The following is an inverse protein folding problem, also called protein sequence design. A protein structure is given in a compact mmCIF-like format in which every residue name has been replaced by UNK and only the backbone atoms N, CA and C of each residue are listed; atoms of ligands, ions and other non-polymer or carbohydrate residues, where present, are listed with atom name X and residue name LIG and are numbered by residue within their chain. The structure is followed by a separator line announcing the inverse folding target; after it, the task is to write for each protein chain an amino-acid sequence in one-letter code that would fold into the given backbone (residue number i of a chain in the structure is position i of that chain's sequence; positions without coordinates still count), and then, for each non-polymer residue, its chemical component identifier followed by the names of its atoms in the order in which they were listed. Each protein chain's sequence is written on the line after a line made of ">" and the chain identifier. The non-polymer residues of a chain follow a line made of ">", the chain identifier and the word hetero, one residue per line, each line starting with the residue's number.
data_IF_454521370697
#
_entry.id   IF_454521370697
#
_cell.length_a   1.000
_cell.length_b   1.000
_cell.length_c   1.000
_cell.angle_alpha   90.00
_cell.angle_beta   90.00
_cell.angle_gamma   90.00
#
_symmetry.space_group_name_H-M   'P 1'
#
loop_
_entity.id
_entity.type
_entity.pdbx_description
1 polymer ?
#
# COMPACT_ATOMS: atom_id res chain seq x y z
N UNK A 1 37.71 -39.59 14.78
CA UNK A 1 37.25 -38.62 13.85
C UNK A 1 36.61 -37.56 14.03
N UNK A 2 37.07 -36.72 12.99
CA UNK A 2 35.81 -35.21 13.68
C UNK A 2 34.59 -35.31 12.46
N UNK A 3 32.92 -35.35 13.07
CA UNK A 3 31.81 -35.42 12.32
C UNK A 3 32.09 -33.96 11.06
N UNK A 4 32.34 -33.96 10.47
CA UNK A 4 32.01 -32.66 9.24
C UNK A 4 30.67 -32.54 8.76
N UNK A 5 29.79 -33.28 9.10
CA UNK A 5 28.09 -33.04 9.06
C UNK A 5 27.78 -32.55 10.24
N UNK A 6 27.14 -31.15 10.44
CA UNK A 6 26.41 -31.06 11.64
C UNK A 6 25.02 -31.63 11.43
N UNK A 7 24.02 -31.98 12.29
CA UNK A 7 22.83 -32.58 11.65
C UNK A 7 22.32 -31.00 10.83
N UNK A 8 21.78 -31.57 9.42
CA UNK A 8 21.38 -30.50 8.55
C UNK A 8 19.76 -30.52 8.53
N UNK A 9 19.15 -30.30 9.68
CA UNK A 9 17.49 -30.18 9.72
C UNK A 9 17.47 -28.90 9.31
N UNK A 10 16.99 -29.07 7.69
CA UNK A 10 16.15 -28.59 6.63
C UNK A 10 15.14 -27.71 7.40
N UNK A 11 14.36 -28.94 7.68
CA UNK A 11 12.85 -29.00 8.24
C UNK A 11 12.59 -28.05 9.86
N UNK A 12 13.85 -27.30 10.39
CA UNK A 12 14.18 -26.45 11.60
C UNK A 12 13.64 -25.07 11.69
N UNK A 13 14.00 -24.09 12.60
CA UNK A 13 14.05 -22.73 12.44
C UNK A 13 15.17 -22.38 11.39
N UNK A 14 15.25 -23.05 10.33
CA UNK A 14 16.18 -22.07 8.94
C UNK A 14 15.15 -20.97 9.16
N UNK A 15 15.99 -19.63 8.38
CA UNK A 15 15.46 -18.38 8.11
C UNK A 15 14.67 -18.66 6.65
N UNK A 16 13.90 -18.09 6.24
CA UNK A 16 13.39 -18.58 4.90
C UNK A 16 14.22 -18.28 3.67
N UNK A 17 15.43 -17.10 3.80
CA UNK A 17 16.04 -16.79 2.80
C UNK A 17 17.37 -18.05 2.59
N UNK A 18 17.38 -19.12 3.30
CA UNK A 18 18.45 -20.27 3.13
C UNK A 18 17.77 -21.17 3.02
N UNK A 19 16.59 -21.32 2.76
CA UNK A 19 15.72 -22.74 2.45
C UNK A 19 15.83 -23.14 1.37
N UNK A 20 15.92 -24.20 0.56
CA UNK A 20 15.99 -24.63 -0.71
C UNK A 20 14.48 -24.23 -1.63
N UNK A 21 14.44 -23.69 -2.88
CA UNK A 21 13.19 -23.23 -3.00
C UNK A 21 12.60 -24.85 -4.02
N UNK A 22 12.88 -25.91 -3.02
CA UNK A 22 12.29 -26.89 -3.76
C UNK A 22 10.98 -27.69 -3.14
N UNK A 23 9.91 -28.06 -3.80
CA UNK A 23 8.28 -28.80 -3.10
C UNK A 23 8.00 -27.57 -2.13
N UNK A 24 7.86 -27.94 -1.28
CA UNK A 24 6.87 -27.45 -0.16
C UNK A 24 7.32 -26.27 0.59
N UNK A 25 8.55 -26.52 0.49
CA UNK A 25 9.95 -25.83 0.62
C UNK A 25 9.82 -24.35 0.37
N UNK A 26 8.99 -23.78 -0.57
CA UNK A 26 8.98 -22.88 -1.04
C UNK A 26 8.73 -20.96 0.19
N UNK A 27 8.75 -19.87 0.06
CA UNK A 27 9.21 -19.00 1.24
C UNK A 27 7.44 -18.70 1.23
N UNK A 28 6.52 -19.28 1.57
CA UNK A 28 5.60 -19.25 1.53
C UNK A 28 4.74 -17.85 2.91
N UNK A 29 6.03 -18.00 3.48
CA UNK A 29 5.99 -17.49 4.66
C UNK A 29 6.65 -15.98 4.42
N UNK A 30 6.47 -15.43 3.63
CA UNK A 30 7.26 -13.82 3.12
C UNK A 30 6.07 -13.45 1.56
N UNK A 31 6.12 -12.39 1.60
CA UNK A 31 5.22 -11.60 0.87
C UNK A 31 5.75 -11.72 -0.62
N UNK A 32 5.28 -12.45 -1.47
CA UNK A 32 6.21 -12.32 -2.91
C UNK A 32 6.23 -10.88 -4.03
N UNK A 33 7.03 -10.74 -4.17
CA UNK A 33 8.01 -9.60 -4.62
C UNK A 33 6.53 -8.53 -5.26
N UNK A 34 6.08 -9.38 -6.27
CA UNK A 34 4.50 -9.20 -7.16
C UNK A 34 3.53 -8.65 -6.10
N UNK A 35 3.24 -9.28 -4.68
CA UNK A 35 2.35 -8.48 -3.51
C UNK A 35 2.92 -7.09 -2.71
N UNK A 36 4.70 -7.49 -2.73
CA UNK A 36 4.90 -6.03 -2.28
C UNK A 36 4.45 -4.66 -3.40
N UNK A 37 4.81 -5.44 -4.61
CA UNK A 37 4.60 -4.32 -5.99
C UNK A 37 3.13 -4.05 -5.74
N UNK A 38 1.97 -4.25 -6.09
CA UNK A 38 0.86 -4.19 -5.80
C UNK A 38 0.02 -3.82 -4.32
N UNK A 39 0.91 -3.68 -3.06
CA UNK A 39 0.67 -3.17 -1.93
C UNK A 39 1.21 -1.49 -2.19
N UNK A 40 1.88 -1.16 -2.86
CA UNK A 40 2.50 0.23 -3.15
C UNK A 40 1.22 0.99 -3.71
N UNK A 41 1.33 0.15 -4.93
CA UNK A 41 0.18 1.39 -5.78
C UNK A 41 -1.06 1.56 -5.21
N UNK A 42 -1.81 0.33 -4.41
CA UNK A 42 -3.16 0.64 -3.97
C UNK A 42 -3.01 1.50 -2.84
N UNK A 43 -1.48 1.62 -1.62
CA UNK A 43 -1.39 2.30 -0.70
C UNK A 43 -1.38 3.98 -1.46
N UNK A 44 -0.60 4.04 -2.61
CA UNK A 44 -0.63 5.40 -3.51
C UNK A 44 -2.10 5.98 -3.70
N UNK A 45 -2.93 4.81 -4.79
CA UNK A 45 -4.02 5.33 -4.70
C UNK A 45 -4.75 5.76 -3.81
N UNK A 46 -4.87 5.00 -2.93
CA UNK A 46 -5.85 5.10 -1.97
C UNK A 46 -5.60 6.67 -0.90
N UNK A 47 -4.49 7.08 -1.14
CA UNK A 47 -4.01 8.02 -0.49
C UNK A 47 -4.32 8.77 -1.21
N UNK A 48 -4.28 9.13 -2.21
CA UNK A 48 -4.70 10.17 -3.46
C UNK A 48 -5.85 10.34 -3.18
N UNK A 49 -6.92 9.41 -3.54
CA UNK A 49 -8.58 9.22 -3.07
C UNK A 49 -9.15 9.65 -2.37
N UNK A 50 -8.36 9.71 -0.68
CA UNK A 50 -8.57 10.15 0.49
C UNK A 50 -8.13 11.83 0.55
N UNK A 51 -7.46 12.42 -0.21
CA UNK A 51 -6.66 13.60 -0.14
C UNK A 51 -7.63 14.72 -0.90
N UNK A 52 -8.09 13.85 -2.45
CA UNK A 52 -9.36 14.11 -2.99
C UNK A 52 -10.46 14.14 -2.61
N UNK A 53 -10.91 13.57 -1.80
CA UNK A 53 -12.04 13.24 -1.19
C UNK A 53 -12.24 14.84 -0.10
N UNK A 54 -10.87 14.87 0.66
CA UNK A 54 -11.27 15.73 1.82
C UNK A 54 -10.93 16.91 0.88
N UNK A 55 -10.38 17.05 0.02
CA UNK A 55 -10.46 18.46 -0.51
C UNK A 55 -11.64 18.86 -1.28
N UNK A 56 -12.24 18.34 -2.29
CA UNK A 56 -13.74 18.01 -2.63
C UNK A 56 -14.59 18.37 -1.50
N UNK A 57 -14.72 18.08 -0.47
CA UNK A 57 -15.26 17.78 0.49
C UNK A 57 -15.56 19.41 1.32
N UNK A 58 -14.10 19.80 1.01
CA UNK A 58 -13.84 21.13 1.70
C UNK A 58 -14.30 22.34 0.82
N UNK A 59 -14.31 22.07 -0.84
CA UNK A 59 -14.67 23.11 -1.93
C UNK A 59 -16.39 22.70 -1.58
N UNK A 60 -16.87 21.54 -1.72
CA UNK A 60 -18.28 21.63 -1.69
C UNK A 60 -19.05 22.90 -0.61
N UNK A 61 -18.37 22.32 0.65
CA UNK A 61 -18.93 23.37 2.26
C UNK A 61 -18.55 24.68 1.71
N UNK A 62 -17.41 25.11 1.03
CA UNK A 62 -17.04 26.70 0.61
C UNK A 62 -18.28 26.96 -0.64
N UNK A 63 -18.34 26.35 -1.50
CA UNK A 63 -19.69 26.33 -2.70
C UNK A 63 -20.83 27.14 -1.79
N UNK A 64 -21.14 25.47 -0.79
CA UNK A 64 -22.61 25.62 -0.60
C UNK A 64 -22.90 27.41 0.33
N UNK A 65 -21.55 27.72 1.34
CA UNK A 65 -21.48 28.87 1.84
C UNK A 65 -21.24 29.94 1.14
N UNK A 66 -20.89 30.06 0.03
CA UNK A 66 -20.54 31.65 -0.65
C UNK A 66 -20.88 31.40 -1.60
N UNK A 67 -21.72 30.41 -2.12
CA UNK A 67 -22.47 30.50 -3.71
C UNK A 67 -21.45 30.70 -4.84
N UNK A 68 -20.06 30.52 -4.44
CA UNK A 68 -19.50 31.43 -5.64
C UNK A 68 -18.54 29.59 -5.52
N UNK A 69 -18.30 29.07 -6.86
CA UNK A 69 -17.36 27.62 -7.56
C UNK A 69 -15.70 27.79 -7.03
N UNK A 70 -15.43 29.02 -6.52
CA UNK A 70 -14.15 29.74 -6.17
C UNK A 70 -13.66 30.64 -7.30
N UNK A 71 -13.04 31.51 -6.58
CA UNK A 71 -11.57 32.58 -7.51
C UNK A 71 -12.84 33.97 -8.04
N UNK A 72 -13.85 33.62 -7.59
CA UNK A 72 -14.84 34.67 -8.00
C UNK A 72 -15.90 34.46 -9.15
N UNK A 73 -15.63 33.12 -9.30
CA UNK A 73 -16.53 32.72 -10.56
C UNK A 73 -17.71 31.80 -10.07
N UNK A 74 -18.96 32.27 -10.15
CA UNK A 74 -20.26 32.29 -9.86
C UNK A 74 -21.21 32.76 -8.59
N UNK A 75 -20.51 33.88 -8.42
CA UNK A 75 -21.16 34.87 -7.66
C UNK A 75 -22.47 34.84 -8.73
N UNK A 76 -23.79 35.41 -7.66
CA UNK A 76 -24.99 36.01 -8.83
C UNK A 76 -24.59 37.21 -8.57
N UNK A 77 -24.33 38.09 -9.84
CA UNK A 77 -24.63 39.43 -10.18
C UNK A 77 -26.21 39.36 -9.80
N UNK A 78 -26.30 40.48 -8.66
CA UNK A 78 -27.85 41.11 -8.68
C UNK A 78 -28.24 41.33 -7.26
N UNK A 79 -27.34 41.35 -6.29
CA UNK A 79 -27.92 41.86 -4.77
C UNK A 79 -26.53 42.89 -4.16
#
# INVERSE_FOLDING_TARGET
>A
MPKIFSNLNLNGQAPPRVQPNVGEWGPEKVPSTKSKKRMRIWVSLALFGAMLACFLLGWYVYYVMTGDIGFGIGRPEGE
#
